data_IF_086683866843
#
_entry.id   IF_086683866843
#
_cell.length_a   1.000
_cell.length_b   1.000
_cell.length_c   1.000
_cell.angle_alpha   90.00
_cell.angle_beta   90.00
_cell.angle_gamma   90.00
#
_symmetry.space_group_name_H-M   'P 1'
#
loop_
_entity.id
_entity.type
_entity.pdbx_description
1 polymer ?
#
# COMPACT_ATOMS: atom_id res chain seq x y z
N UNK A 1 15.79 -24.41 24.95
CA UNK A 1 15.54 -24.19 23.31
C UNK A 1 14.46 -23.23 23.32
N UNK A 2 14.79 -21.76 23.39
CA UNK A 2 13.92 -20.63 22.75
C UNK A 2 13.88 -20.60 20.98
N UNK A 3 13.00 -21.06 20.56
CA UNK A 3 12.28 -20.85 19.53
C UNK A 3 12.63 -19.24 19.04
N UNK A 4 13.67 -18.35 19.06
CA UNK A 4 12.95 -17.24 18.19
C UNK A 4 11.45 -17.32 16.89
N UNK A 5 10.77 -16.87 17.63
CA UNK A 5 10.03 -16.13 16.48
C UNK A 5 10.73 -15.31 15.44
N UNK A 6 11.89 -15.81 14.40
CA UNK A 6 12.14 -15.07 13.24
C UNK A 6 11.21 -15.40 11.97
N UNK A 7 10.52 -14.44 11.68
CA UNK A 7 10.12 -13.91 10.55
C UNK A 7 8.47 -14.42 10.16
N UNK A 8 7.45 -13.83 10.70
CA UNK A 8 6.02 -13.77 10.09
C UNK A 8 6.62 -12.90 8.21
N UNK A 9 6.56 -13.51 7.62
CA UNK A 9 6.64 -12.89 6.37
C UNK A 9 4.98 -12.88 6.00
N UNK A 10 4.73 -11.65 5.28
CA UNK A 10 3.20 -11.73 5.52
C UNK A 10 3.01 -12.20 4.15
N UNK A 11 1.66 -13.14 3.66
CA UNK A 11 1.68 -13.78 3.12
C UNK A 11 1.64 -13.03 1.51
N UNK A 12 1.80 -13.15 0.64
CA UNK A 12 1.58 -12.26 -1.04
C UNK A 12 0.04 -11.50 -0.37
N UNK A 13 -1.44 -12.49 -0.24
CA UNK A 13 -2.26 -12.10 -0.36
C UNK A 13 -2.61 -11.65 0.59
N UNK A 14 -1.84 -11.49 2.04
CA UNK A 14 -2.71 -10.44 3.15
C UNK A 14 -2.00 -8.95 2.75
N UNK A 15 -0.92 -9.00 1.89
CA UNK A 15 -0.29 -7.84 1.43
C UNK A 15 -0.88 -6.94 0.69
N UNK A 16 -1.36 -7.62 -0.45
CA UNK A 16 -2.75 -7.41 -1.25
C UNK A 16 -3.89 -6.64 -0.73
N UNK A 17 -4.48 -7.80 -0.17
CA UNK A 17 -5.72 -6.76 0.78
C UNK A 17 -5.83 -6.23 1.52
N UNK A 18 -4.31 -5.95 2.45
CA UNK A 18 -3.82 -4.76 2.97
C UNK A 18 -4.11 -3.33 2.15
N UNK A 19 -3.10 -3.74 0.89
CA UNK A 19 -2.91 -2.35 -0.21
C UNK A 19 -4.61 -2.59 -0.65
N UNK A 20 -5.72 -2.66 -0.86
CA UNK A 20 -6.94 -2.74 -0.99
C UNK A 20 -7.23 -2.25 -0.22
N UNK A 21 -7.39 -1.97 1.22
CA UNK A 21 -7.78 -1.75 2.35
C UNK A 21 -7.33 0.06 2.08
N UNK A 22 -6.34 -0.05 2.16
CA UNK A 22 -5.31 1.40 1.99
C UNK A 22 -5.97 1.88 1.36
N UNK A 23 -5.72 1.61 -0.05
CA UNK A 23 -5.89 2.30 -1.25
C UNK A 23 -7.79 2.98 -1.29
N UNK A 24 -8.59 2.20 -0.85
CA UNK A 24 -10.00 2.42 -0.62
C UNK A 24 -9.98 3.67 0.86
N UNK A 25 -8.98 4.02 0.93
CA UNK A 25 -8.74 4.76 1.99
C UNK A 25 -9.12 4.41 3.33
N UNK A 26 -9.33 3.22 3.42
CA UNK A 26 -10.59 2.45 4.94
C UNK A 26 -9.47 2.70 5.97
N UNK A 27 -7.74 2.31 5.93
CA UNK A 27 -6.65 2.21 6.59
C UNK A 27 -5.61 3.94 6.95
N UNK A 28 -6.43 4.88 6.14
CA UNK A 28 -5.77 6.01 6.39
C UNK A 28 -6.80 7.07 5.63
N UNK A 29 -8.07 7.28 6.44
CA UNK A 29 -9.02 8.20 6.14
C UNK A 29 -8.99 9.18 5.14
N UNK A 30 -8.08 10.10 5.30
CA UNK A 30 -7.43 11.43 4.23
C UNK A 30 -6.93 11.07 3.00
N UNK A 31 -7.23 9.67 2.33
CA UNK A 31 -7.15 9.06 1.30
C UNK A 31 -8.37 9.46 0.45
N UNK A 32 -9.31 9.36 1.36
CA UNK A 32 -10.91 9.14 0.71
C UNK A 32 -11.00 9.53 -0.30
N UNK A 33 -10.80 11.42 -0.25
CA UNK A 33 -10.88 11.95 -1.09
C UNK A 33 -10.42 11.76 -2.54
N UNK A 34 -9.00 10.84 -2.71
CA UNK A 34 -8.70 10.58 -3.76
C UNK A 34 -8.90 9.00 -4.51
N UNK A 35 -9.80 8.41 -3.52
CA UNK A 35 -10.29 7.70 -4.25
C UNK A 35 -10.93 7.12 -5.86
N UNK A 36 -12.06 8.46 -5.77
CA UNK A 36 -12.60 8.83 -7.19
C UNK A 36 -11.95 8.90 -8.34
N UNK A 37 -10.64 9.35 -8.00
CA UNK A 37 -9.98 9.69 -8.78
C UNK A 37 -8.30 8.46 -9.32
N UNK A 38 -8.69 7.88 -8.62
CA UNK A 38 -7.86 6.61 -8.99
C UNK A 38 -7.76 5.95 -10.52
N UNK A 39 -6.86 5.91 -11.21
CA UNK A 39 -6.42 5.80 -12.33
C UNK A 39 -6.82 3.95 -12.56
N UNK A 40 -7.22 3.16 -11.46
CA UNK A 40 -8.04 1.85 -11.35
C UNK A 40 -8.45 1.52 -10.26
N UNK A 41 -9.30 0.81 -10.47
CA UNK A 41 -9.48 0.26 -8.86
C UNK A 41 -9.46 -0.26 -8.03
N UNK A 42 -9.48 0.01 -6.70
CA UNK A 42 -8.68 -0.66 -6.07
C UNK A 42 -8.90 -2.46 -5.59
N UNK A 43 -9.90 -2.47 -6.33
CA UNK A 43 -10.21 -4.48 -6.93
C UNK A 43 -9.06 -4.90 -7.81
N UNK A 44 -8.69 -4.23 -8.33
CA UNK A 44 -7.58 -4.76 -9.72
C UNK A 44 -6.30 -5.69 -8.75
N UNK A 45 -6.01 -5.07 -7.95
CA UNK A 45 -4.82 -5.31 -6.94
C UNK A 45 -5.04 -6.85 -6.07
N UNK A 46 -6.56 -7.67 -5.85
CA UNK A 46 -6.44 -9.23 -5.44
C UNK A 46 -6.58 -9.88 -6.51
N UNK A 47 -6.79 -9.44 -8.01
CA UNK A 47 -6.69 -10.45 -9.22
C UNK A 47 -5.31 -10.95 -9.63
N UNK A 48 -5.59 -12.08 -10.36
CA UNK A 48 -4.31 -13.12 -10.65
C UNK A 48 -3.58 -12.68 -11.81
N UNK A 49 -4.38 -11.74 -12.37
CA UNK A 49 -3.27 -10.79 -13.87
C UNK A 49 -2.80 -9.48 -12.77
N UNK A 50 -3.19 -9.07 -11.98
CA UNK A 50 -2.78 -7.84 -10.85
C UNK A 50 -0.82 -7.83 -11.14
N UNK A 51 -0.38 -9.05 -10.90
CA UNK A 51 1.39 -9.23 -11.20
C UNK A 51 2.01 -8.74 -12.23
N UNK A 52 0.96 -8.36 -13.30
CA UNK A 52 1.56 -8.19 -14.99
C UNK A 52 1.68 -6.13 -14.67
N UNK A 53 0.70 -6.00 -13.90
CA UNK A 53 0.59 -4.28 -13.86
C UNK A 53 1.16 -3.68 -12.87
N UNK A 54 2.31 -2.92 -12.82
CA UNK A 54 3.88 -2.08 -12.38
C UNK A 54 3.31 -1.10 -11.69
N UNK A 55 1.77 -0.91 -11.43
CA UNK A 55 1.49 0.36 -10.42
C UNK A 55 0.93 -0.83 -9.23
N UNK A 56 0.54 -1.78 -9.52
CA UNK A 56 -0.11 -3.25 -8.43
C UNK A 56 1.59 -3.50 -7.89
N UNK A 57 1.99 -3.91 -8.90
CA UNK A 57 3.92 -4.47 -8.44
C UNK A 57 4.47 -3.26 -7.26
N UNK A 58 4.53 -2.34 -8.07
CA UNK A 58 5.12 -1.16 -6.84
C UNK A 58 4.43 -1.30 -5.33
N UNK A 59 3.30 -0.76 -5.27
CA UNK A 59 2.45 -0.82 -3.76
C UNK A 59 2.75 -2.22 -3.35
N UNK A 60 2.49 -3.17 -4.00
CA UNK A 60 2.81 -4.65 -2.97
C UNK A 60 4.38 -4.96 -2.84
N UNK A 61 5.19 -4.67 -3.59
CA UNK A 61 6.39 -4.71 -3.25
C UNK A 61 7.09 -3.94 -2.34
N UNK A 62 6.67 -3.00 -2.63
CA UNK A 62 7.01 -1.73 -1.08
C UNK A 62 6.56 -2.36 0.38
N UNK A 63 5.04 -2.64 0.11
CA UNK A 63 4.78 -2.84 1.30
C UNK A 63 5.45 -4.53 2.10
N UNK A 64 5.28 -5.37 1.20
CA UNK A 64 5.93 -7.11 1.06
C UNK A 64 7.82 -6.69 1.55
N UNK A 65 8.23 -5.52 1.32
CA UNK A 65 9.51 -5.17 1.53
C UNK A 65 9.70 -5.41 3.14
N UNK A 66 8.71 -4.60 3.77
CA UNK A 66 8.59 -3.79 5.29
C UNK A 66 8.02 -4.67 5.91
N UNK A 67 7.07 -5.95 5.69
CA UNK A 67 6.19 -6.73 6.47
C UNK A 67 4.90 -5.98 6.29
N UNK A 68 4.44 -5.20 5.73
CA UNK A 68 3.13 -4.26 6.11
C UNK A 68 2.16 -4.77 5.62
N UNK A 69 1.37 -5.19 6.81
CA UNK A 69 0.03 -5.81 6.52
C UNK A 69 -1.23 -5.18 7.44
N UNK A 70 -0.66 -4.45 8.78
CA UNK A 70 -1.54 -3.83 9.54
C UNK A 70 -1.00 -2.32 9.86
N UNK A 71 -2.24 -1.44 10.06
CA UNK A 71 -2.14 0.04 9.93
C UNK A 71 -1.02 0.82 11.07
N UNK A 72 -0.84 -0.26 12.32
CA UNK A 72 0.41 -0.26 13.35
C UNK A 72 1.55 -0.26 12.49
N UNK A 73 1.61 -1.68 11.74
CA UNK A 73 3.23 -1.37 11.48
C UNK A 73 3.38 -0.21 10.41
N UNK A 74 2.68 -0.01 9.43
CA UNK A 74 2.66 0.76 8.46
C UNK A 74 2.75 2.62 9.51
N UNK A 75 2.58 2.54 10.46
CA UNK A 75 2.86 3.80 11.25
C UNK A 75 3.79 3.75 11.89
N UNK A 76 4.23 2.52 12.35
CA UNK A 76 5.92 2.38 12.99
C UNK A 76 6.67 2.67 11.48
N UNK A 77 6.49 2.91 10.31
CA UNK A 77 7.36 2.67 9.34
C UNK A 77 7.52 4.38 9.13
N UNK A 78 5.97 5.00 9.20
CA UNK A 78 5.84 6.49 8.55
C UNK A 78 6.18 7.09 9.93
N UNK A 79 6.40 6.79 10.92
CA UNK A 79 7.76 7.33 11.68
C UNK A 79 9.54 7.10 11.83
N UNK A 80 9.16 6.57 10.59
CA UNK A 80 11.06 6.48 10.40
C UNK A 80 10.90 6.99 8.79
N UNK A 81 10.30 6.99 8.01
CA UNK A 81 10.11 7.63 6.60
C UNK A 81 8.55 7.77 5.85
N UNK A 82 8.38 8.69 6.91
CA UNK A 82 6.94 9.50 6.34
C UNK A 82 6.49 9.37 4.84
N UNK A 83 7.98 8.84 3.93
CA UNK A 83 7.31 8.99 2.28
C UNK A 83 7.27 7.23 1.81
N UNK A 84 7.88 6.54 3.05
CA UNK A 84 7.87 5.13 2.06
C UNK A 84 7.11 4.53 1.39
N UNK A 85 5.66 4.96 1.53
CA UNK A 85 4.90 4.78 0.41
C UNK A 85 3.94 5.55 -0.48
N UNK A 86 5.09 6.62 -0.79
CA UNK A 86 4.33 8.16 -1.33
C UNK A 86 4.19 7.27 -2.55
N UNK A 87 5.70 7.64 -3.37
CA UNK A 87 6.00 6.68 -4.23
C UNK A 87 4.87 5.94 -5.48
N UNK A 88 4.73 4.53 -4.44
CA UNK A 88 4.21 3.71 -4.75
C UNK A 88 2.87 3.98 -5.06
N UNK A 89 1.87 4.63 -4.12
CA UNK A 89 0.48 5.73 -3.97
C UNK A 89 0.59 6.45 -4.89
N UNK A 90 1.00 7.14 -5.38
CA UNK A 90 1.06 7.96 -6.66
C UNK A 90 0.85 7.82 -7.87
N UNK A 91 1.42 6.36 -8.23
CA UNK A 91 1.10 5.50 -9.46
C UNK A 91 0.03 5.06 -9.82
N UNK A 92 -1.09 4.94 -8.49
CA UNK A 92 -2.30 4.71 -8.58
C UNK A 92 -2.83 6.05 -8.79
N UNK A 93 -2.39 7.53 -8.85
CA UNK A 93 -3.04 8.74 -9.36
C UNK A 93 -3.15 9.39 -10.68
N UNK A 94 -3.60 10.32 -11.35
CA UNK A 94 -2.97 10.97 -12.20
C UNK A 94 -2.05 12.11 -11.54
N UNK A 95 -1.53 12.02 -12.62
CA UNK A 95 -0.19 13.35 -12.69
C UNK A 95 -1.05 14.43 -12.03
N UNK A 96 -2.13 15.44 -12.38
CA UNK A 96 -2.55 16.36 -11.38
C UNK A 96 -3.02 16.20 -10.01
N UNK A 97 -2.77 14.99 -9.55
CA UNK A 97 -3.49 14.89 -8.17
C UNK A 97 -1.42 14.70 -7.32
N UNK A 98 -1.13 14.54 -7.82
CA UNK A 98 1.17 13.95 -7.35
C UNK A 98 1.18 14.97 -6.41
N UNK A 99 0.88 16.62 -6.31
CA UNK A 99 1.25 17.50 -5.60
C UNK A 99 0.45 17.46 -4.38
N UNK A 100 -0.73 17.36 -5.04
CA UNK A 100 -1.81 17.67 -3.42
C UNK A 100 -1.42 15.63 -2.47
N UNK A 101 -1.18 14.87 -3.01
CA UNK A 101 -1.29 13.81 -2.21
C UNK A 101 0.23 13.70 -1.67
N UNK A 102 1.19 14.46 -1.92
CA UNK A 102 2.15 14.87 -1.14
C UNK A 102 2.27 15.33 0.07
N UNK A 103 1.19 15.99 0.66
CA UNK A 103 0.55 17.45 1.27
C UNK A 103 0.14 16.54 2.58
N UNK A 104 -0.37 15.17 2.45
CA UNK A 104 -1.27 14.67 3.26
C UNK A 104 -0.41 13.71 4.66
#
# INVERSE_FOLDING_TARGET
MGTTIDGYRASVDGVKWFAYFFLEGQVYPKLKRFVPSLLTTPGSITKSWARLIPRTQAIVQTLQSQGVVSKYKLLEIWGLDEKFLLSAYKKWQPESAHAEVAQI
#
